data_IF_987575913180
#
_entry.id   IF_987575913180
#
_cell.length_a   1.000
_cell.length_b   1.000
_cell.length_c   1.000
_cell.angle_alpha   90.00
_cell.angle_beta   90.00
_cell.angle_gamma   90.00
#
_symmetry.space_group_name_H-M   'P 1'
#
loop_
_entity.id
_entity.type
_entity.pdbx_description
1 polymer ?
#
# COMPACT_ATOMS: atom_id res chain seq x y z
N UNK A 1 15.70 19.41 2.22
CA UNK A 1 14.39 20.04 1.57
C UNK A 1 13.22 19.52 1.28
N UNK A 2 12.61 19.88 1.05
CA UNK A 2 10.92 19.16 0.64
C UNK A 2 10.86 20.07 -0.64
N UNK A 3 9.95 19.58 -1.88
CA UNK A 3 9.39 20.16 -2.66
C UNK A 3 7.58 20.27 -3.34
N UNK A 4 7.34 21.51 -2.63
CA UNK A 4 6.08 21.33 -3.25
C UNK A 4 5.56 23.01 -4.06
N UNK A 5 4.79 22.12 -5.13
CA UNK A 5 4.85 23.13 -6.50
C UNK A 5 5.85 24.37 -6.90
N UNK A 6 6.85 23.42 -6.91
CA UNK A 6 8.54 23.63 -7.46
C UNK A 6 8.55 24.90 -6.58
N UNK A 7 8.25 24.93 -5.15
CA UNK A 7 8.89 25.39 -3.88
C UNK A 7 10.03 25.16 -2.87
N UNK A 8 11.25 24.99 -2.54
CA UNK A 8 11.61 24.20 -1.56
C UNK A 8 11.70 25.09 -0.35
N UNK A 9 11.31 24.00 0.75
CA UNK A 9 11.31 24.30 1.98
C UNK A 9 11.98 23.20 2.89
N UNK A 10 12.50 23.88 4.48
CA UNK A 10 13.25 23.14 5.16
C UNK A 10 12.18 21.80 5.53
N UNK A 11 12.86 20.74 5.02
CA UNK A 11 12.15 19.92 5.76
C UNK A 11 12.29 19.51 7.05
N UNK A 12 13.23 19.45 8.18
CA UNK A 12 13.75 19.95 9.29
C UNK A 12 12.48 20.21 10.43
N UNK A 13 12.82 21.95 9.56
CA UNK A 13 11.86 22.88 10.06
C UNK A 13 10.50 22.21 10.19
N UNK A 14 9.59 21.72 8.87
CA UNK A 14 8.76 21.47 8.19
C UNK A 14 8.06 20.14 9.18
N UNK A 15 9.05 19.22 9.66
CA UNK A 15 8.85 18.06 10.43
C UNK A 15 8.27 18.38 11.44
N UNK A 16 9.30 19.88 12.02
CA UNK A 16 9.18 19.43 13.89
C UNK A 16 7.26 20.64 13.90
N UNK A 17 6.93 20.85 13.09
CA UNK A 17 5.84 21.84 13.04
C UNK A 17 4.63 20.51 12.33
N UNK A 18 4.60 19.61 11.38
CA UNK A 18 3.61 18.90 10.91
C UNK A 18 2.72 18.04 11.88
N UNK A 19 1.60 18.87 11.94
CA UNK A 19 0.49 17.82 12.97
C UNK A 19 0.17 16.81 12.23
N UNK A 20 0.87 15.93 11.21
CA UNK A 20 0.74 14.77 10.95
C UNK A 20 1.85 13.52 11.57
N UNK A 21 2.81 14.63 12.59
CA UNK A 21 4.16 13.86 12.80
C UNK A 21 4.81 14.34 11.61
N UNK A 22 6.49 13.96 12.43
CA UNK A 22 7.42 13.84 10.93
C UNK A 22 7.58 12.72 9.93
N UNK A 23 7.15 11.79 10.33
CA UNK A 23 7.13 10.45 9.65
C UNK A 23 7.45 10.54 7.78
N UNK A 24 6.59 11.53 7.53
CA UNK A 24 6.06 11.89 5.79
C UNK A 24 6.96 12.61 5.59
N UNK A 25 7.16 13.63 6.18
CA UNK A 25 8.34 14.90 5.91
C UNK A 25 9.60 13.92 5.76
N UNK A 26 10.20 12.95 6.45
CA UNK A 26 10.97 12.21 6.53
C UNK A 26 10.75 11.34 5.30
N UNK A 27 10.16 10.97 4.52
CA UNK A 27 10.03 9.89 3.61
C UNK A 27 9.81 10.78 2.20
N UNK A 28 9.36 12.45 2.19
CA UNK A 28 9.67 13.21 1.18
C UNK A 28 10.64 13.74 1.17
N UNK A 29 11.60 14.06 2.42
CA UNK A 29 13.03 14.34 2.03
C UNK A 29 13.64 14.59 0.89
N UNK A 30 13.98 15.72 -0.09
CA UNK A 30 14.74 15.39 -1.58
C UNK A 30 13.97 15.03 -2.10
N UNK A 31 12.48 14.88 -2.06
CA UNK A 31 11.76 14.77 -2.96
C UNK A 31 10.64 15.73 -3.86
N UNK A 32 9.99 15.58 -4.37
CA UNK A 32 8.99 16.58 -4.35
C UNK A 32 7.69 16.16 -3.96
N UNK A 33 6.83 16.53 -3.69
CA UNK A 33 5.80 16.13 -2.11
C UNK A 33 4.25 16.97 -2.75
N UNK A 34 4.27 17.51 -3.67
CA UNK A 34 3.17 18.25 -4.33
C UNK A 34 1.84 17.25 -4.40
N UNK A 35 2.37 16.23 -5.20
CA UNK A 35 1.40 15.38 -5.33
C UNK A 35 0.70 14.81 -4.23
N UNK A 36 1.33 14.39 -3.20
CA UNK A 36 1.35 13.58 -1.66
C UNK A 36 0.56 14.38 -0.70
N UNK A 37 1.30 15.24 -1.15
CA UNK A 37 0.63 16.72 -0.31
C UNK A 37 -0.76 16.75 -0.40
N UNK A 38 -1.25 17.10 -1.89
CA UNK A 38 -2.37 17.01 -2.42
C UNK A 38 -3.50 15.98 -1.94
N UNK A 39 -2.78 14.75 -2.59
CA UNK A 39 -3.49 13.59 -1.71
C UNK A 39 -3.96 13.38 -0.31
N UNK A 40 -2.79 13.75 0.43
CA UNK A 40 -3.39 13.24 1.78
C UNK A 40 -4.31 14.64 2.48
N UNK A 41 -4.21 15.97 1.91
CA UNK A 41 -4.69 16.83 2.82
C UNK A 41 -6.17 17.56 1.67
N UNK A 42 -6.42 17.32 0.58
CA UNK A 42 -7.28 17.25 -0.42
C UNK A 42 -7.68 19.23 -0.25
N UNK A 43 -6.68 19.80 -0.17
CA UNK A 43 -6.67 21.19 -0.35
C UNK A 43 -4.95 21.70 -1.23
N UNK A 44 -5.10 22.81 -1.71
CA UNK A 44 -3.56 23.58 -2.00
C UNK A 44 -3.24 23.42 -0.86
N UNK A 45 -1.79 23.69 -1.11
CA UNK A 45 -0.68 23.59 0.02
C UNK A 45 -0.72 25.26 0.19
N UNK A 46 -0.63 25.60 1.78
CA UNK A 46 -0.86 27.03 2.11
C UNK A 46 0.68 27.49 2.22
N UNK A 47 0.92 27.95 1.22
CA UNK A 47 2.23 28.85 0.85
C UNK A 47 2.87 30.01 1.68
N UNK A 48 1.34 30.82 1.94
CA UNK A 48 1.53 31.83 2.64
C UNK A 48 1.81 31.74 4.07
N UNK A 49 1.71 31.11 4.71
CA UNK A 49 1.79 30.40 6.23
C UNK A 49 3.01 29.82 6.09
N UNK A 50 3.71 28.83 5.31
CA UNK A 50 5.11 28.65 5.66
C UNK A 50 6.27 29.36 4.80
N UNK A 51 6.30 30.89 4.58
CA UNK A 51 7.22 31.40 4.58
C UNK A 51 8.36 31.56 4.79
N UNK A 52 8.29 30.78 5.88
CA UNK A 52 9.52 31.42 6.98
C UNK A 52 10.21 30.02 7.19
N UNK A 53 9.54 28.64 6.47
CA UNK A 53 10.39 27.42 6.13
C UNK A 53 10.70 27.23 4.88
N UNK A 54 10.80 28.58 3.93
CA UNK A 54 10.94 28.87 2.18
C UNK A 54 12.55 29.02 2.28
N UNK A 55 13.54 27.98 1.72
CA UNK A 55 14.56 28.36 1.41
C UNK A 55 15.27 29.13 -0.11
N UNK A 56 14.49 28.87 -1.27
CA UNK A 56 14.73 29.84 -2.52
C UNK A 56 13.91 30.43 -2.38
N UNK A 57 14.66 31.77 -3.49
CA UNK A 57 13.02 32.76 -4.25
C UNK A 57 12.39 32.41 -5.15
N UNK A 58 11.93 31.19 -5.55
CA UNK A 58 11.12 30.43 -6.45
C UNK A 58 9.44 30.94 -6.09
N UNK A 59 8.83 31.40 -7.74
CA UNK A 59 7.60 31.52 -7.19
C UNK A 59 6.32 30.57 -7.41
N UNK A 60 5.68 30.62 -6.27
CA UNK A 60 4.51 29.57 -6.15
C UNK A 60 4.03 29.66 -7.80
N UNK A 61 4.03 28.84 -8.55
CA UNK A 61 3.37 28.46 -10.00
C UNK A 61 1.81 27.48 -9.63
N UNK A 62 1.03 28.42 -10.14
CA UNK A 62 0.12 27.54 -10.27
C UNK A 62 -0.17 26.25 -11.58
N UNK A 63 -0.50 24.86 -10.53
CA UNK A 63 -0.05 24.00 -11.47
C UNK A 63 -2.05 23.46 -12.04
N UNK A 64 -2.08 23.52 -13.16
CA UNK A 64 -3.43 23.30 -13.64
C UNK A 64 -3.16 21.42 -13.51
N UNK A 65 -2.60 21.00 -13.43
CA UNK A 65 -2.61 19.36 -13.21
C UNK A 65 -3.81 19.08 -12.26
N UNK A 66 -3.85 19.72 -11.18
CA UNK A 66 -4.63 19.50 -9.75
C UNK A 66 -6.29 19.49 -10.02
N UNK A 67 -6.27 21.01 -11.04
CA UNK A 67 -7.88 21.71 -10.76
C UNK A 67 -9.19 20.56 -10.93
N UNK A 68 -9.16 19.18 -11.83
CA UNK A 68 -10.19 18.10 -11.61
C UNK A 68 -9.93 17.82 -10.40
N UNK A 69 -8.97 17.56 -9.66
CA UNK A 69 -9.01 16.84 -8.50
C UNK A 69 -9.68 17.51 -7.38
N UNK A 70 -8.89 18.95 -7.70
CA UNK A 70 -9.55 20.01 -6.29
C UNK A 70 -10.95 20.65 -6.18
N UNK A 71 -11.63 20.01 -7.26
CA UNK A 71 -12.84 19.99 -7.81
C UNK A 71 -13.72 18.87 -7.09
N UNK A 72 -13.37 17.73 -7.45
CA UNK A 72 -13.69 16.46 -6.95
C UNK A 72 -13.56 16.61 -5.25
N UNK A 73 -12.44 17.11 -5.08
CA UNK A 73 -12.08 17.08 -3.18
C UNK A 73 -13.46 18.04 -2.57
N UNK A 74 -13.48 19.29 -3.13
CA UNK A 74 -14.83 20.16 -2.72
C UNK A 74 -16.00 19.11 -2.78
N UNK A 75 -16.17 18.32 -3.78
CA UNK A 75 -17.61 17.60 -3.56
C UNK A 75 -17.24 16.44 -2.34
N UNK A 76 -16.47 16.44 -2.22
CA UNK A 76 -15.88 14.69 -1.43
C UNK A 76 -15.97 15.54 -0.07
N UNK A 77 -15.65 16.83 0.07
CA UNK A 77 -15.88 17.52 1.34
C UNK A 77 -17.41 18.02 2.06
N UNK A 78 -17.90 17.72 0.80
CA UNK A 78 -19.80 17.97 1.27
C UNK A 78 -20.20 17.18 2.01
N UNK A 79 -19.84 15.71 1.91
CA UNK A 79 -20.33 14.35 1.86
C UNK A 79 -19.74 13.78 2.94
N UNK A 80 -17.99 14.14 3.05
CA UNK A 80 -17.40 13.44 4.18
C UNK A 80 -16.26 14.61 4.28
N UNK A 81 -16.89 15.35 5.15
CA UNK A 81 -15.49 16.71 5.87
C UNK A 81 -14.37 16.24 5.91
N UNK A 82 -13.42 16.33 5.96
CA UNK A 82 -11.81 15.83 6.76
C UNK A 82 -11.83 16.14 7.58
N UNK A 83 -12.72 16.29 8.75
CA UNK A 83 -12.67 16.45 10.16
C UNK A 83 -13.05 14.82 10.35
N UNK A 84 -14.21 14.28 9.75
CA UNK A 84 -14.66 13.36 9.46
C UNK A 84 -14.13 11.85 9.23
N UNK A 85 -13.05 11.83 8.20
CA UNK A 85 -12.15 11.15 7.60
C UNK A 85 -11.48 10.33 8.38
N UNK A 86 -11.69 10.16 9.64
CA UNK A 86 -10.41 9.19 10.30
C UNK A 86 -11.37 8.23 10.25
N UNK A 87 -11.10 7.00 11.20
CA UNK A 87 -11.47 6.17 11.36
C UNK A 87 -12.56 5.92 12.95
N UNK A 88 -13.96 5.06 12.48
CA UNK A 88 -14.64 5.25 13.47
C UNK A 88 -14.54 4.81 14.74
N UNK A 89 -15.08 4.49 15.91
CA UNK A 89 -15.45 3.88 16.92
C UNK A 89 -15.39 2.21 16.23
N UNK A 90 -16.72 2.06 15.83
CA UNK A 90 -16.46 0.66 14.92
C UNK A 90 -15.29 -0.08 14.12
N UNK A 91 -14.44 1.16 13.90
CA UNK A 91 -13.01 0.31 13.28
C UNK A 91 -12.23 -0.20 14.27
N UNK A 92 -12.02 0.52 15.37
CA UNK A 92 -11.62 0.09 16.46
C UNK A 92 -11.78 -1.22 17.45
N UNK A 93 -12.74 -1.30 17.67
CA UNK A 93 -13.57 -2.56 17.79
C UNK A 93 -13.14 -3.61 17.23
N UNK A 94 -13.39 -3.37 15.76
CA UNK A 94 -12.46 -4.78 14.49
C UNK A 94 -11.31 -4.58 14.60
N UNK A 95 -10.64 -3.72 15.03
CA UNK A 95 -8.67 -3.76 15.84
C UNK A 95 -8.73 -4.77 16.68
N UNK A 96 -9.73 -4.54 17.84
CA UNK A 96 -9.41 -5.01 19.20
C UNK A 96 -9.54 -6.48 18.24
N UNK A 97 -10.83 -6.76 18.33
CA UNK A 97 -10.79 -8.00 17.65
C UNK A 97 -9.71 -9.20 17.19
N UNK A 98 -9.42 -8.62 15.57
CA UNK A 98 -8.36 -8.74 15.05
C UNK A 98 -7.07 -9.27 15.83
N UNK A 99 -6.57 -8.17 16.62
CA UNK A 99 -5.50 -8.55 17.52
C UNK A 99 -5.69 -9.47 17.95
N UNK A 100 -7.13 -9.42 18.92
CA UNK A 100 -7.14 -10.34 20.09
C UNK A 100 -6.91 -11.64 19.59
N UNK A 101 -7.58 -11.97 18.77
CA UNK A 101 -7.63 -13.19 17.99
C UNK A 101 -6.41 -13.95 17.77
N UNK A 102 -5.66 -12.84 16.89
CA UNK A 102 -4.33 -13.22 16.07
C UNK A 102 -3.28 -13.37 17.50
N UNK A 103 -2.78 -12.85 17.95
CA UNK A 103 -2.29 -12.59 19.66
C UNK A 103 -2.83 -14.08 20.19
N UNK A 104 -4.07 -14.13 20.54
CA UNK A 104 -4.72 -15.66 21.35
C UNK A 104 -4.48 -17.00 20.92
N UNK A 105 -4.52 -16.89 19.52
CA UNK A 105 -3.77 -18.19 18.16
C UNK A 105 -2.05 -18.31 18.51
N UNK A 106 -1.90 -17.12 18.24
CA UNK A 106 -0.34 -17.14 18.40
C UNK A 106 0.14 -17.69 20.02
N UNK A 107 0.00 -17.28 20.97
CA UNK A 107 0.25 -17.69 21.88
C UNK A 107 -0.36 -19.43 22.26
N UNK A 108 -1.57 -19.50 21.28
CA UNK A 108 -1.83 -20.84 21.90
C UNK A 108 -0.71 -21.68 21.13
N UNK A 109 -0.24 -21.49 19.99
CA UNK A 109 0.84 -22.53 19.42
C UNK A 109 1.61 -22.23 19.85
N UNK A 110 2.47 -21.77 20.45
CA UNK A 110 3.90 -21.24 20.96
C UNK A 110 3.92 -22.27 22.86
N UNK A 111 2.85 -21.63 22.88
CA UNK A 111 2.98 -22.51 24.39
C UNK A 111 2.29 -23.82 24.92
N UNK A 112 1.70 -24.32 23.73
CA UNK A 112 1.39 -25.21 23.53
C UNK A 112 2.20 -26.75 22.31
N UNK A 113 3.26 -26.09 21.87
CA UNK A 113 4.08 -26.49 21.02
C UNK A 113 3.40 -27.04 19.80
N UNK A 114 2.12 -26.31 19.22
CA UNK A 114 0.70 -26.76 17.97
C UNK A 114 0.98 -26.24 16.72
N UNK A 115 2.25 -26.79 15.99
CA UNK A 115 2.99 -26.12 15.34
C UNK A 115 1.93 -26.85 14.34
N UNK A 116 0.71 -26.87 13.80
CA UNK A 116 0.21 -27.23 13.15
C UNK A 116 0.10 -26.22 11.47
N UNK A 117 -0.13 -26.99 10.26
CA UNK A 117 -0.45 -26.81 8.98
C UNK A 117 -1.49 -25.59 9.10
N UNK A 118 -2.60 -26.33 9.88
CA UNK A 118 -4.20 -25.65 9.83
C UNK A 118 -4.01 -24.21 10.48
N UNK A 119 -3.50 -24.66 11.46
CA UNK A 119 -3.67 -23.56 12.51
C UNK A 119 -2.43 -22.24 12.43
N UNK A 120 -1.54 -22.22 11.53
CA UNK A 120 -0.54 -21.31 10.73
C UNK A 120 -1.15 -20.32 9.67
N UNK A 121 -2.11 -21.64 9.15
CA UNK A 121 -2.52 -21.20 7.62
C UNK A 121 -3.73 -20.28 8.24
N UNK A 122 -4.52 -20.62 9.44
CA UNK A 122 -5.32 -19.54 9.86
C UNK A 122 -5.01 -17.99 10.80
N UNK A 123 -3.49 -18.34 11.25
CA UNK A 123 -3.23 -17.43 11.71
C UNK A 123 -2.28 -16.57 10.52
N UNK A 124 -2.12 -17.05 9.72
CA UNK A 124 -1.67 -16.39 7.89
C UNK A 124 -2.42 -15.71 7.49
N UNK A 125 -3.40 -16.16 7.62
CA UNK A 125 -4.69 -15.36 7.46
C UNK A 125 -5.11 -14.16 7.94
N UNK A 126 -5.31 -14.57 9.10
CA UNK A 126 -5.89 -13.09 10.31
C UNK A 126 -4.60 -12.33 9.97
N UNK A 127 -3.13 -12.43 9.54
CA UNK A 127 -2.38 -11.30 9.53
C UNK A 127 -2.05 -10.89 8.40
N UNK A 128 -2.91 -11.51 7.24
CA UNK A 128 -3.14 -10.89 6.46
C UNK A 128 -4.01 -9.84 6.76
N UNK A 129 -5.34 -10.16 7.39
CA UNK A 129 -6.60 -9.18 7.43
C UNK A 129 -5.85 -7.85 8.89
N UNK A 130 -5.27 -8.25 9.44
CA UNK A 130 -4.17 -7.19 10.02
C UNK A 130 -3.29 -6.12 8.48
N UNK A 131 -2.69 -7.07 8.17
CA UNK A 131 -2.14 -6.38 7.05
C UNK A 131 -3.01 -5.18 6.56
N UNK A 132 -4.22 -5.48 5.42
CA UNK A 132 -5.25 -4.72 5.39
C UNK A 132 -5.79 -3.95 5.94
N UNK A 133 -6.27 -4.37 7.44
CA UNK A 133 -7.21 -3.37 7.76
C UNK A 133 -6.39 -2.68 9.08
N UNK A 134 -5.55 -3.03 9.36
CA UNK A 134 -4.68 -1.97 10.31
C UNK A 134 -3.34 -1.21 9.76
N UNK A 135 -2.52 -1.68 9.45
CA UNK A 135 -1.19 -1.23 9.44
C UNK A 135 -1.49 -0.39 8.32
N UNK A 136 -2.45 -0.96 6.76
CA UNK A 136 -2.72 -0.42 5.86
C UNK A 136 -2.75 1.04 6.17
N UNK A 137 -4.58 1.63 6.94
CA UNK A 137 -4.65 2.54 7.10
C UNK A 137 -3.77 3.56 8.10
N UNK A 138 -3.29 2.68 8.84
CA UNK A 138 -2.48 3.64 9.97
C UNK A 138 -1.36 3.75 9.56
N UNK A 139 -0.60 3.43 8.34
CA UNK A 139 0.68 3.62 7.74
C UNK A 139 0.36 5.00 6.11
N UNK A 140 -0.68 4.87 6.19
CA UNK A 140 -1.17 6.15 5.13
C UNK A 140 -1.75 7.43 6.36
N UNK A 141 -2.04 7.24 7.51
CA UNK A 141 -2.32 8.15 8.59
C UNK A 141 -3.60 8.25 8.49
N UNK A 142 -4.34 7.63 8.42
CA UNK A 142 -6.35 7.52 7.73
C UNK A 142 -6.88 7.17 9.12
N UNK A 143 -6.27 6.17 10.21
CA UNK A 143 -7.09 5.96 11.23
C UNK A 143 -7.10 7.27 12.34
N UNK A 144 -6.09 8.08 12.62
CA UNK A 144 -6.01 8.97 13.61
C UNK A 144 -5.71 10.31 13.17
N UNK A 145 -5.96 11.45 13.75
CA UNK A 145 -5.48 12.97 13.79
C UNK A 145 -4.11 12.66 14.39
N UNK A 146 -3.75 12.03 15.81
CA UNK A 146 -2.95 11.53 16.11
C UNK A 146 -1.95 10.88 15.89
N UNK A 147 -0.37 11.70 15.17
CA UNK A 147 0.52 10.51 14.43
C UNK A 147 0.48 9.59 15.20
N UNK A 148 0.68 9.50 16.55
CA UNK A 148 1.52 8.17 17.48
C UNK A 148 0.76 7.38 17.60
N UNK A 149 -1.03 6.74 17.60
CA UNK A 149 -1.64 6.04 17.18
C UNK A 149 -1.82 5.39 15.50
N UNK A 150 -1.70 6.22 14.81
CA UNK A 150 -1.34 5.83 13.24
C UNK A 150 0.29 4.77 13.46
N UNK A 151 1.23 5.63 14.11
CA UNK A 151 2.11 4.57 14.13
C UNK A 151 2.33 3.43 14.68
N UNK A 152 1.73 3.58 16.00
CA UNK A 152 1.49 2.51 16.94
C UNK A 152 0.96 1.18 16.19
N UNK A 153 -0.43 1.56 15.61
CA UNK A 153 -0.97 0.59 14.68
C UNK A 153 -0.13 0.24 13.49
N UNK A 154 0.48 1.39 12.68
CA UNK A 154 1.37 1.06 11.38
C UNK A 154 2.31 -0.09 11.66
N UNK A 155 2.65 -0.36 12.87
CA UNK A 155 3.97 -0.98 13.45
C UNK A 155 3.40 -2.28 13.60
N UNK A 156 1.70 -3.00 13.62
CA UNK A 156 1.62 -3.75 13.27
C UNK A 156 1.96 -4.73 12.10
N UNK A 157 2.23 -3.67 10.70
CA UNK A 157 3.60 -4.52 9.65
C UNK A 157 4.47 -5.33 10.25
N UNK A 158 4.94 -4.43 11.04
CA UNK A 158 6.22 -5.12 11.60
C UNK A 158 6.16 -6.87 12.35
N UNK A 159 4.70 -6.64 13.26
CA UNK A 159 4.61 -7.80 13.98
C UNK A 159 4.62 -9.14 13.24
N UNK A 160 3.94 -8.38 11.87
CA UNK A 160 2.98 -9.59 10.86
C UNK A 160 4.73 -9.99 9.89
N UNK A 161 5.47 -9.35 9.90
CA UNK A 161 6.82 -9.91 9.89
C UNK A 161 7.48 -8.99 8.37
N UNK A 162 6.95 -7.96 8.25
CA UNK A 162 7.54 -7.02 6.96
C UNK A 162 8.06 -5.95 8.11
N UNK A 163 8.55 -4.50 7.18
CA UNK A 163 8.92 -3.31 7.57
C UNK A 163 7.81 -2.02 7.79
N UNK A 164 7.40 -1.65 8.39
CA UNK A 164 6.41 -0.57 8.17
C UNK A 164 6.91 0.71 7.71
N UNK A 165 8.33 0.75 7.68
CA UNK A 165 8.80 2.23 7.02
C UNK A 165 9.33 1.93 5.92
N UNK A 166 9.87 0.37 5.42
CA UNK A 166 9.80 -0.08 4.04
C UNK A 166 8.55 0.09 3.08
N UNK A 167 7.87 -0.48 3.51
CA UNK A 167 5.97 -0.43 2.84
C UNK A 167 5.56 0.83 2.50
N UNK A 168 5.94 2.22 3.60
CA UNK A 168 5.80 3.13 3.48
C UNK A 168 6.60 3.85 2.44
N UNK A 169 7.61 3.30 2.43
CA UNK A 169 8.71 3.67 1.23
C UNK A 169 8.05 3.50 -0.31
N UNK A 170 7.80 2.05 -0.34
CA UNK A 170 7.68 1.52 -1.78
C UNK A 170 6.27 1.91 -1.82
N UNK A 171 5.06 1.56 -0.97
CA UNK A 171 3.68 2.12 -1.33
C UNK A 171 2.71 3.19 -1.20
N UNK A 172 3.61 4.62 -0.28
CA UNK A 172 3.22 5.69 -0.19
C UNK A 172 4.06 6.83 -1.05
N UNK A 173 5.61 6.14 -0.82
CA UNK A 173 6.37 7.63 -1.84
C UNK A 173 6.55 6.81 -3.43
N UNK A 174 6.15 5.73 -3.77
CA UNK A 174 6.51 5.43 -4.72
C UNK A 174 5.40 5.10 -5.72
N UNK A 175 5.06 4.62 -4.89
CA UNK A 175 3.39 3.45 -5.87
C UNK A 175 2.38 4.83 -6.15
N UNK A 176 1.83 4.95 -4.72
CA UNK A 176 0.82 6.29 -4.55
C UNK A 176 0.86 7.08 -5.87
N UNK A 177 2.60 7.67 -5.66
CA UNK A 177 2.97 8.95 -6.28
C UNK A 177 2.64 8.68 -8.09
N UNK A 178 3.29 7.49 -8.24
CA UNK A 178 3.78 7.18 -9.85
C UNK A 178 3.23 5.53 -10.34
N UNK A 179 1.97 5.24 -9.73
CA UNK A 179 1.42 4.27 -10.01
C UNK A 179 1.14 3.74 -11.53
N UNK A 180 1.42 2.72 -11.89
CA UNK A 180 1.66 2.47 -13.26
C UNK A 180 2.44 3.15 -14.18
N UNK A 181 3.62 3.81 -13.88
CA UNK A 181 4.62 4.48 -14.57
C UNK A 181 5.76 3.14 -14.88
N UNK A 182 6.21 3.60 -15.89
CA UNK A 182 7.41 2.26 -16.39
C UNK A 182 8.33 2.14 -15.97
N UNK A 183 9.16 3.30 -15.25
CA UNK A 183 10.38 3.18 -14.97
C UNK A 183 10.15 3.74 -13.47
N UNK A 184 9.22 4.06 -12.49
CA UNK A 184 9.67 4.59 -11.29
C UNK A 184 8.14 3.70 -10.34
N UNK A 185 7.25 3.30 -11.20
CA UNK A 185 6.15 2.30 -10.28
C UNK A 185 7.29 0.31 -9.54
N UNK A 186 7.27 0.62 -8.32
CA UNK A 186 8.20 -0.89 -7.71
C UNK A 186 7.12 -1.20 -8.20
N UNK A 187 5.77 -1.41 -8.31
CA UNK A 187 4.86 -2.82 -8.00
C UNK A 187 4.81 -3.25 -9.46
N UNK A 188 5.24 -2.81 -10.56
CA UNK A 188 5.39 -3.05 -12.21
C UNK A 188 6.33 -3.63 -12.75
N UNK A 189 7.64 -2.76 -11.88
CA UNK A 189 8.80 -3.01 -12.52
C UNK A 189 8.82 -4.56 -13.08
N UNK A 190 8.05 -5.45 -11.92
CA UNK A 190 8.37 -6.76 -12.38
C UNK A 190 9.81 -7.89 -12.37
N UNK A 191 9.83 -9.21 -12.49
CA UNK A 191 10.95 -9.82 -12.68
C UNK A 191 10.94 -10.66 -14.02
N UNK A 192 11.97 -11.78 -14.26
CA UNK A 192 12.04 -12.34 -15.06
C UNK A 192 10.55 -13.14 -14.94
N UNK A 193 10.12 -13.97 -14.64
CA UNK A 193 8.67 -14.58 -14.36
C UNK A 193 7.92 -13.82 -14.30
N UNK A 194 7.86 -12.50 -14.22
CA UNK A 194 6.36 -11.86 -14.18
C UNK A 194 6.11 -10.32 -14.94
N UNK A 195 5.57 -10.46 -16.67
CA UNK A 195 5.78 -9.26 -16.83
C UNK A 195 4.53 -8.41 -16.89
N UNK A 196 4.67 -7.51 -15.94
CA UNK A 196 3.65 -6.17 -15.86
C UNK A 196 4.16 -4.95 -16.26
N UNK A 197 5.14 -4.62 -16.70
CA UNK A 197 5.02 -3.35 -17.27
C UNK A 197 5.54 -3.81 -18.72
N UNK A 198 5.11 -3.18 -19.85
CA UNK A 198 5.06 -3.61 -21.42
C UNK A 198 6.42 -3.12 -21.72
N UNK A 199 7.66 -2.13 -20.87
CA UNK A 199 8.83 -1.88 -21.05
C UNK A 199 9.85 -3.18 -20.98
N UNK A 200 9.43 -4.20 -20.63
CA UNK A 200 10.16 -5.37 -19.81
C UNK A 200 10.22 -6.58 -21.17
N UNK A 201 11.07 -6.92 -21.50
CA UNK A 201 11.17 -7.93 -22.67
C UNK A 201 10.41 -8.91 -22.22
N UNK A 202 9.91 -9.46 -23.65
CA UNK A 202 9.24 -11.13 -23.63
C UNK A 202 9.92 -12.02 -23.63
N UNK A 203 9.96 -13.10 -22.75
CA UNK A 203 9.99 -14.16 -22.67
C UNK A 203 9.03 -15.54 -23.12
N UNK A 204 9.02 -16.61 -23.55
CA UNK A 204 8.36 -17.45 -23.56
C UNK A 204 7.53 -17.54 -22.44
N UNK A 205 8.34 -17.80 -21.39
CA UNK A 205 7.44 -18.18 -20.14
C UNK A 205 6.08 -17.21 -19.96
N UNK A 206 6.52 -15.83 -20.35
CA UNK A 206 5.32 -14.98 -19.71
C UNK A 206 4.01 -15.22 -20.68
N UNK A 207 3.93 -16.08 -22.02
CA UNK A 207 3.00 -16.56 -22.61
C UNK A 207 1.84 -17.62 -21.78
N UNK A 208 2.12 -17.75 -20.47
CA UNK A 208 1.53 -18.85 -19.72
C UNK A 208 1.20 -17.67 -18.00
N UNK A 209 1.62 -16.78 -18.13
CA UNK A 209 1.86 -15.94 -17.05
C UNK A 209 0.49 -15.44 -16.62
N UNK A 210 -0.68 -15.83 -16.93
CA UNK A 210 -2.03 -15.49 -16.80
C UNK A 210 -2.13 -16.84 -15.90
N UNK A 211 -2.30 -17.58 -15.66
CA UNK A 211 -2.38 -18.92 -15.35
C UNK A 211 -1.24 -19.30 -13.89
N UNK A 212 -0.08 -19.05 -14.15
CA UNK A 212 1.40 -19.64 -13.25
C UNK A 212 1.27 -18.54 -12.27
N UNK A 213 1.01 -17.51 -12.77
CA UNK A 213 0.41 -16.03 -11.28
C UNK A 213 0.42 -16.39 -9.76
N UNK A 214 -1.63 -17.06 -10.03
CA UNK A 214 -1.90 -17.25 -9.16
C UNK A 214 -1.75 -18.56 -8.37
N UNK A 215 -0.33 -19.84 -8.98
CA UNK A 215 0.68 -20.28 -8.23
C UNK A 215 1.95 -19.79 -7.43
N UNK A 216 2.37 -18.59 -8.02
CA UNK A 216 3.56 -17.83 -7.30
C UNK A 216 2.80 -16.82 -6.10
N UNK A 217 1.30 -16.55 -6.21
CA UNK A 217 1.06 -15.66 -4.91
C UNK A 217 0.94 -16.13 -3.75
N UNK A 218 1.48 -17.49 -3.23
CA UNK A 218 1.73 -18.08 -2.49
C UNK A 218 3.07 -17.77 -2.01
N UNK A 219 3.78 -17.63 -2.42
CA UNK A 219 5.33 -17.25 -1.86
C UNK A 219 5.52 -15.95 -1.99
N UNK A 220 4.79 -15.33 -2.23
CA UNK A 220 4.79 -13.87 -1.97
C UNK A 220 5.21 -13.11 -0.67
N UNK A 221 4.75 -14.34 0.52
CA UNK A 221 4.92 -13.68 1.68
C UNK A 221 6.24 -13.67 2.38
N UNK A 222 6.62 -15.07 1.72
CA UNK A 222 8.79 -14.86 1.71
C UNK A 222 9.28 -14.42 1.22
N UNK A 223 8.98 -13.46 -0.35
CA UNK A 223 9.86 -12.70 -0.70
C UNK A 223 9.73 -11.12 -0.21
N UNK A 224 8.67 -11.07 0.26
CA UNK A 224 7.96 -9.72 0.52
C UNK A 224 9.47 -9.57 2.14
N UNK A 225 9.33 -10.30 3.08
CA UNK A 225 10.06 -10.49 4.36
C UNK A 225 11.41 -10.17 3.85
N UNK A 226 11.84 -11.40 2.65
CA UNK A 226 13.11 -11.02 2.28
C UNK A 226 14.06 -9.84 1.61
N UNK A 227 12.91 -9.32 1.32
CA UNK A 227 13.24 -8.01 0.60
C UNK A 227 13.48 -6.81 1.36
N UNK A 228 11.84 -7.05 2.44
CA UNK A 228 12.22 -5.78 3.70
C UNK A 228 13.70 -6.02 4.58
N UNK A 229 14.30 -7.10 5.10
CA UNK A 229 15.39 -7.12 5.23
C UNK A 229 16.38 -6.78 4.24
N UNK A 230 16.46 -7.21 3.13
CA UNK A 230 17.76 -6.75 2.49
C UNK A 230 17.34 -4.74 2.28
N UNK A 231 16.19 -4.46 1.76
CA UNK A 231 15.97 -2.93 1.85
C UNK A 231 16.28 -2.55 3.01
N UNK A 232 16.21 -2.42 4.42
CA UNK A 232 16.65 -2.02 5.57
C UNK A 232 17.54 -2.13 6.05
N UNK A 233 18.63 -2.91 5.18
CA UNK A 233 20.15 -3.56 5.37
C UNK A 233 20.52 -2.36 4.80
N UNK A 234 20.73 -2.29 3.29
CA UNK A 234 20.50 -1.78 1.99
C UNK A 234 20.92 0.18 1.77
N UNK A 235 19.55 0.22 2.68
CA UNK A 235 18.85 1.53 2.83
C UNK A 235 18.47 1.52 1.52
N UNK A 236 18.14 1.28 0.97
CA UNK A 236 17.90 1.04 -0.73
C UNK A 236 16.71 0.31 -0.91
N UNK A 237 15.06 1.31 -1.61
CA UNK A 237 14.03 0.21 -1.91
C UNK A 237 14.34 0.51 -3.68
N UNK A 238 14.78 -0.36 -3.95
CA UNK A 238 14.94 -1.00 -5.40
C UNK A 238 16.47 -0.31 -5.58
N UNK A 239 16.37 0.60 -6.57
CA UNK A 239 17.68 1.77 -6.86
C UNK A 239 17.71 3.31 -6.23
N UNK A 240 16.79 3.62 -5.44
CA UNK A 240 15.76 4.48 -4.53
C UNK A 240 16.39 4.93 -3.53
N UNK A 241 17.36 5.48 -2.65
CA UNK A 241 17.76 5.72 -1.46
C UNK A 241 16.76 6.58 -0.56
N UNK A 242 16.48 5.84 0.55
CA UNK A 242 15.01 6.09 1.57
C UNK A 242 16.27 6.49 3.04
N UNK A 243 15.88 8.38 2.93
CA UNK A 243 16.22 9.03 4.31
C UNK A 243 15.39 8.19 5.49
N UNK A 244 14.77 7.72 5.35
CA UNK A 244 13.44 6.59 6.08
C UNK A 244 13.90 6.04 6.79
N UNK A 245 14.17 4.89 5.75
CA UNK A 245 15.15 3.48 5.94
C UNK A 245 16.55 3.74 7.12
N UNK A 246 17.44 4.32 6.46
CA UNK A 246 18.29 5.16 7.36
C UNK A 246 18.16 5.30 8.56
N UNK A 247 17.03 6.13 8.54
CA UNK A 247 16.70 6.49 9.91
C UNK A 247 16.46 5.91 10.98
N UNK A 248 15.55 4.72 10.45
CA UNK A 248 14.24 3.44 11.19
C UNK A 248 15.29 2.43 11.06
N UNK A 249 16.75 2.14 10.43
CA UNK A 249 16.91 1.05 10.46
C UNK A 249 17.27 -0.02 11.27
N UNK A 250 17.86 0.05 12.66
CA UNK A 250 18.28 -0.54 13.26
C UNK A 250 16.58 -1.33 14.09
N UNK A 251 15.49 -0.29 14.27
CA UNK A 251 14.52 -0.67 14.85
C UNK A 251 13.97 -2.13 13.54
N UNK A 252 13.82 -1.53 12.21
CA UNK A 252 12.94 -2.36 11.74
C UNK A 252 13.81 -3.45 11.12
N UNK A 253 15.10 -3.68 11.38
CA UNK A 253 15.90 -4.99 11.62
C UNK A 253 15.58 -5.83 12.49
N UNK A 254 15.52 -5.14 13.67
CA UNK A 254 15.56 -5.98 15.16
C UNK A 254 13.70 -6.54 15.02
N UNK A 255 13.09 -5.82 14.71
CA UNK A 255 11.21 -6.59 14.17
C UNK A 255 11.55 -7.35 13.02
N UNK A 256 12.21 -7.44 12.24
CA UNK A 256 12.13 -8.66 11.27
C UNK A 256 13.11 -9.83 11.71
N UNK A 257 13.82 -9.61 12.74
CA UNK A 257 14.59 -10.53 13.04
C UNK A 257 14.00 -11.28 14.41
N UNK A 258 13.11 -10.19 15.42
CA UNK A 258 12.18 -11.02 16.08
C UNK A 258 11.62 -11.61 15.52
N UNK A 259 10.75 -11.47 14.23
CA UNK A 259 9.74 -12.07 13.57
C UNK A 259 10.10 -13.66 13.14
N UNK A 260 11.32 -13.70 13.06
CA UNK A 260 12.14 -14.67 12.35
C UNK A 260 12.60 -15.60 13.31
N UNK A 261 13.20 -15.17 14.39
CA UNK A 261 13.04 -15.83 15.70
C UNK A 261 12.01 -17.04 16.15
N UNK A 262 10.71 -15.68 16.19
CA UNK A 262 9.33 -16.05 16.46
C UNK A 262 8.60 -17.68 15.80
N UNK A 263 9.15 -17.18 14.26
CA UNK A 263 8.40 -17.93 13.35
C UNK A 263 9.26 -18.87 12.63
N UNK A 264 10.57 -19.16 12.85
CA UNK A 264 11.60 -19.68 11.97
C UNK A 264 12.09 -20.38 13.23
N UNK A 265 12.98 -19.61 13.86
CA UNK A 265 13.86 -20.41 14.87
C UNK A 265 12.84 -21.12 16.08
N UNK A 266 12.42 -20.52 17.04
CA UNK A 266 11.62 -21.04 17.68
C UNK A 266 10.41 -22.55 17.63
N UNK A 267 9.67 -22.37 16.55
CA UNK A 267 9.32 -24.07 15.99
C UNK A 267 10.36 -24.64 15.68
N UNK A 268 11.79 -24.70 15.12
CA UNK A 268 12.48 -25.83 14.97
C UNK A 268 12.95 -26.23 16.38
N UNK A 269 13.39 -25.21 17.58
CA UNK A 269 13.98 -25.47 18.70
C UNK A 269 12.49 -26.18 19.50
N UNK A 270 11.25 -26.34 19.44
CA UNK A 270 10.03 -26.06 20.07
C UNK A 270 9.74 -27.75 19.83
N UNK A 271 9.36 -27.96 18.62
CA UNK A 271 9.16 -28.91 18.19
C UNK A 271 10.50 -30.03 17.64
N UNK A 272 10.00 -31.44 18.38
CA UNK A 272 10.51 -32.60 18.25
C UNK A 272 10.37 -33.24 17.10
N UNK A 273 10.52 -32.80 16.03
CA UNK A 273 10.43 -33.10 14.53
C UNK A 273 11.63 -32.80 13.57
N UNK A 274 11.27 -33.64 12.75
CA UNK A 274 12.40 -33.25 11.40
C UNK A 274 12.16 -31.84 11.07
N UNK A 275 13.16 -31.13 10.23
CA UNK A 275 13.07 -29.55 10.03
C UNK A 275 12.16 -29.67 8.69
N UNK A 276 12.18 -30.66 7.69
CA UNK A 276 11.23 -31.20 6.85
C UNK A 276 9.82 -30.68 7.29
N UNK A 277 9.45 -31.15 8.44
CA UNK A 277 8.21 -31.45 9.46
C UNK A 277 7.67 -30.43 9.75
N UNK A 278 8.80 -29.25 10.25
CA UNK A 278 8.54 -28.29 10.94
C UNK A 278 8.42 -27.20 9.77
N UNK A 279 8.97 -27.15 8.69
CA UNK A 279 8.66 -26.65 7.76
C UNK A 279 7.73 -26.53 7.21
N UNK A 280 6.88 -27.94 6.59
CA UNK A 280 5.70 -28.08 6.33
C UNK A 280 4.78 -27.36 7.12
N UNK A 281 5.24 -27.57 8.40
CA UNK A 281 3.62 -27.09 9.03
C UNK A 281 3.81 -25.30 9.10
N UNK A 282 4.94 -24.93 9.15
CA UNK A 282 4.82 -22.86 9.59
C UNK A 282 4.83 -22.71 8.36
N UNK A 283 4.98 -23.09 7.03
CA UNK A 283 4.71 -22.23 6.10
C UNK A 283 3.80 -21.86 5.16
N UNK A 284 2.61 -22.47 6.10
CA UNK A 284 1.11 -21.95 5.33
C UNK A 284 1.00 -20.43 6.00
N UNK A 285 1.86 -20.28 7.21
CA UNK A 285 1.88 -18.42 7.84
C UNK A 285 2.23 -17.76 6.43
N UNK A 286 3.08 -18.58 5.55
CA UNK A 286 3.65 -17.22 5.10
C UNK A 286 2.72 -17.18 3.40
N UNK A 287 2.37 -18.45 3.54
CA UNK A 287 1.62 -18.85 2.28
C UNK A 287 0.46 -18.17 1.81
N UNK A 288 -0.67 -18.56 3.19
CA UNK A 288 -1.89 -18.04 3.02
C UNK A 288 -2.04 -16.74 2.78
N UNK A 289 -1.09 -15.72 4.32
CA UNK A 289 -0.78 -14.23 4.39
C UNK A 289 -0.28 -13.63 3.18
N UNK A 290 0.55 -14.31 2.65
CA UNK A 290 1.27 -14.03 1.42
C UNK A 290 0.12 -13.69 0.26
N UNK A 291 -0.08 -14.58 0.01
CA UNK A 291 -1.28 -15.20 -1.36
C UNK A 291 -2.33 -14.01 -1.06
N UNK A 292 -3.04 -14.30 0.20
CA UNK A 292 -4.41 -13.06 0.32
C UNK A 292 -3.88 -11.67 0.17
N UNK A 293 -2.89 -11.24 0.53
CA UNK A 293 -2.19 -10.00 0.51
C UNK A 293 -1.90 -9.67 -0.58
N UNK A 294 -1.47 -10.64 -1.54
CA UNK A 294 -0.96 -10.28 -2.72
C UNK A 294 -1.86 -10.30 -4.17
N UNK A 295 -2.93 -11.08 -3.29
CA UNK A 295 -4.24 -10.96 -4.52
C UNK A 295 -4.99 -10.44 -5.31
N UNK A 296 -5.77 -9.67 -4.08
CA UNK A 296 -6.53 -8.11 -4.44
C UNK A 296 -5.86 -6.91 -4.87
N UNK A 297 -4.21 -6.90 -4.66
CA UNK A 297 -3.41 -5.90 -5.34
C UNK A 297 -3.19 -6.06 -6.97
N UNK A 298 -3.04 -7.72 -6.88
CA UNK A 298 -3.01 -7.37 -8.42
C UNK A 298 -3.63 -7.74 -9.35
N UNK A 299 -4.76 -7.93 -8.76
CA UNK A 299 -6.28 -7.78 -9.74
C UNK A 299 -6.71 -6.60 -9.72
N UNK A 300 -6.49 -5.34 -8.73
CA UNK A 300 -7.11 -4.26 -9.17
C UNK A 300 -6.35 -3.33 -9.75
N UNK A 301 -4.64 -3.88 -10.01
CA UNK A 301 -3.64 -2.93 -11.06
C UNK A 301 -3.11 -3.57 -12.36
N UNK A 302 -4.06 -4.96 -12.52
CA UNK A 302 -4.07 -5.77 -13.65
C UNK A 302 -5.53 -5.92 -14.08
N UNK A 303 -6.01 -5.28 -14.97
CA UNK A 303 -6.88 -5.01 -15.80
C UNK A 303 -7.22 -5.31 -16.89
N UNK A 304 -8.06 -5.50 -17.96
CA UNK A 304 -8.19 -4.51 -19.33
C UNK A 304 -9.03 -3.40 -19.50
N UNK A 305 -7.64 -2.95 -20.21
CA UNK A 305 -7.98 -0.99 -20.05
C UNK A 305 -7.04 -0.55 -19.20
N UNK A 306 -6.38 -1.39 -18.17
CA UNK A 306 -5.56 -0.25 -17.47
C UNK A 306 -4.09 0.05 -18.55
N UNK A 307 -3.88 1.95 -17.71
CA UNK A 307 -3.41 1.92 -18.27
C UNK A 307 -1.53 1.93 -17.27
N UNK A 308 -0.97 2.29 -18.35
CA UNK A 308 0.83 2.67 -18.28
C UNK A 308 1.18 3.73 -18.30
N UNK A 309 1.82 4.62 -17.90
CA UNK A 309 2.11 6.09 -17.81
C UNK A 309 3.95 5.68 -18.09
N UNK A 310 4.34 6.51 -19.48
CA UNK A 310 5.88 6.86 -19.77
C UNK A 310 6.45 8.01 -19.63
N UNK A 311 7.69 8.09 -19.15
CA UNK A 311 8.27 9.18 -19.62
C UNK A 311 8.09 9.90 -20.68
N UNK A 312 8.07 11.07 -20.52
CA UNK A 312 8.07 12.53 -22.00
C UNK A 312 6.61 12.16 -23.12
N UNK A 313 5.69 11.28 -22.31
CA UNK A 313 4.13 11.09 -23.11
C UNK A 313 3.06 12.65 -22.48
N UNK A 314 2.45 13.22 -22.86
CA UNK A 314 1.43 13.94 -22.37
C UNK A 314 1.14 13.29 -21.25
N UNK A 315 1.25 13.24 -20.20
CA UNK A 315 0.18 12.39 -18.57
C UNK A 315 -0.24 12.96 -18.49
N UNK A 316 -1.77 12.02 -18.32
CA UNK A 316 -3.38 12.37 -18.08
C UNK A 316 -2.83 13.55 -16.51
N UNK A 317 -3.46 14.21 -16.66
CA UNK A 317 -3.82 14.96 -15.13
C UNK A 317 -3.44 13.84 -13.77
N UNK A 318 -3.20 14.40 -12.30
CA UNK A 318 -3.34 13.56 -11.50
C UNK A 318 -4.59 12.48 -11.14
N UNK A 319 -5.69 12.75 -11.23
CA UNK A 319 -6.80 12.18 -11.22
C UNK A 319 -7.30 11.69 -12.52
N UNK A 320 -7.08 11.81 -13.28
CA UNK A 320 -7.37 10.57 -14.38
C UNK A 320 -6.05 9.77 -14.81
N UNK A 321 -4.81 9.74 -13.94
CA UNK A 321 -3.71 8.83 -14.06
C UNK A 321 -4.25 7.87 -12.56
N UNK A 322 -4.69 8.09 -11.86
CA UNK A 322 -4.86 7.40 -10.56
C UNK A 322 -6.13 6.58 -10.77
N UNK A 323 -7.54 6.76 -11.55
CA UNK A 323 -8.38 6.15 -12.34
C UNK A 323 -8.18 5.81 -13.00
N UNK A 324 -7.41 5.69 -13.87
CA UNK A 324 -7.04 4.70 -15.41
C UNK A 324 -5.93 3.73 -15.05
N UNK A 325 -5.71 3.64 -14.01
CA UNK A 325 -4.28 2.72 -12.87
C UNK A 325 -4.97 1.88 -12.05
N UNK A 326 -6.26 2.46 -11.72
CA UNK A 326 -6.89 0.84 -10.74
C UNK A 326 -8.36 0.63 -10.49
N UNK A 327 -8.64 0.05 -10.35
CA UNK A 327 -10.31 -0.83 -10.43
C UNK A 327 -10.56 -0.96 -9.24
N UNK A 328 -12.14 -1.27 -9.28
CA UNK A 328 -12.64 -1.08 -7.73
C UNK A 328 -13.61 -2.83 -8.36
N UNK A 329 -13.86 -3.43 -7.10
CA UNK A 329 -14.68 -4.75 -7.16
C UNK A 329 -15.63 -5.23 -6.13
N UNK A 330 -16.49 -5.36 -6.54
CA UNK A 330 -17.39 -5.73 -5.44
C UNK A 330 -17.97 -4.99 -4.49
N UNK A 331 -18.29 -5.08 -3.36
CA UNK A 331 -18.87 -3.87 -2.42
C UNK A 331 -18.88 -3.78 -0.84
N UNK A 332 -19.81 -3.05 -0.26
CA UNK A 332 -19.11 -2.76 1.19
C UNK A 332 -18.62 -3.79 2.33
N UNK A 333 -19.37 -4.89 2.06
CA UNK A 333 -19.36 -6.34 2.41
C UNK A 333 -17.51 -6.84 2.60
N UNK A 334 -17.16 -6.57 1.14
CA UNK A 334 -15.61 -6.77 0.79
C UNK A 334 -14.77 -5.58 1.36
N UNK A 335 -15.16 -4.20 1.40
CA UNK A 335 -14.51 -3.59 2.02
C UNK A 335 -14.25 -3.86 3.27
N UNK A 336 -14.83 -4.18 4.09
CA UNK A 336 -15.13 -4.20 5.59
C UNK A 336 -13.82 -5.47 5.51
N UNK A 337 -13.99 -6.44 5.18
CA UNK A 337 -13.10 -7.84 4.89
C UNK A 337 -12.06 -7.43 4.58
N UNK A 338 -11.76 -6.52 3.40
CA UNK A 338 -10.33 -6.47 2.98
C UNK A 338 -9.41 -5.11 3.43
N UNK A 339 -10.31 -4.73 4.47
CA UNK A 339 -9.74 -2.88 4.67
C UNK A 339 -10.15 -1.89 3.43
N UNK A 340 -10.93 -2.32 2.61
CA UNK A 340 -11.00 -1.31 1.66
C UNK A 340 -10.36 -1.18 0.09
N UNK A 341 -9.06 -2.20 0.01
CA UNK A 341 -8.30 -2.76 -1.31
C UNK A 341 -9.66 -2.84 -2.33
N UNK A 342 -10.96 -3.33 -2.34
CA UNK A 342 -11.79 -3.66 -3.04
C UNK A 342 -12.25 -2.41 -3.62
N UNK A 343 -12.31 -0.61 -3.25
CA UNK A 343 -12.10 0.04 -3.29
C UNK A 343 -10.97 1.32 -3.96
N UNK A 344 -10.11 0.60 -4.53
CA UNK A 344 -8.73 0.99 -5.05
C UNK A 344 -8.79 2.19 -5.17
N UNK A 345 -9.50 2.65 -6.29
CA UNK A 345 -9.85 4.03 -7.19
C UNK A 345 -9.87 5.13 -6.16
N UNK A 346 -10.83 5.06 -5.09
CA UNK A 346 -10.88 5.62 -3.69
C UNK A 346 -9.74 5.78 -3.08
N UNK A 347 -9.32 5.00 -2.77
CA UNK A 347 -7.77 4.49 -2.51
C UNK A 347 -6.92 5.70 -2.74
N UNK A 348 -6.39 4.94 -3.92
CA UNK A 348 -5.23 5.88 -4.45
C UNK A 348 -5.54 7.54 -4.63
N UNK A 349 -6.71 7.66 -4.38
CA UNK A 349 -7.58 9.31 -5.45
C UNK A 349 -7.51 9.93 -3.30
N UNK A 350 -7.97 9.28 -2.54
CA UNK A 350 -7.99 9.80 -0.87
C UNK A 350 -7.32 8.72 0.11
N UNK A 351 -6.43 8.75 0.19
CA UNK A 351 -4.93 7.39 0.76
C UNK A 351 -5.18 8.02 2.27
N UNK A 352 -5.56 9.04 2.76
CA UNK A 352 -6.15 9.24 4.50
C UNK A 352 -7.56 9.63 4.59
N UNK A 353 -8.08 8.79 3.83
CA UNK A 353 -9.65 8.68 4.04
C UNK A 353 -9.50 7.10 4.96
N UNK A 354 -9.45 6.61 6.01
CA UNK A 354 -10.17 5.68 6.18
C UNK A 354 -10.86 4.92 5.37
N UNK A 355 -10.84 3.66 5.48
CA UNK A 355 -11.36 2.57 4.61
C UNK A 355 -12.89 2.20 4.53
N UNK A 356 -13.51 2.82 5.99
CA UNK A 356 -14.89 2.36 5.96
C UNK A 356 -15.43 3.55 5.69
N UNK A 357 -15.33 4.38 4.76
CA UNK A 357 -15.42 5.46 4.48
C UNK A 357 -15.64 5.77 2.52
N UNK A 358 -14.58 4.73 2.41
CA UNK A 358 -14.98 4.56 0.49
C UNK A 358 -16.34 3.74 0.16
N UNK A 359 -17.23 3.04 1.01
CA UNK A 359 -18.22 2.76 0.73
C UNK A 359 -19.31 4.19 0.14
N UNK A 360 -18.98 5.32 0.94
CA UNK A 360 -19.80 6.72 0.96
C UNK A 360 -19.27 8.07 0.16
N UNK A 361 -18.04 7.52 -0.28
CA UNK A 361 -17.59 8.76 -1.17
C UNK A 361 -17.52 8.10 -2.69
N UNK A 362 -17.48 6.41 -2.63
CA UNK A 362 -17.66 6.06 -4.13
C UNK A 362 -18.24 6.52 -5.08
N UNK A 363 -19.69 6.46 -4.83
CA UNK A 363 -20.63 7.09 -5.45
C UNK A 363 -20.45 8.31 -6.39
N UNK A 364 -20.23 9.22 -5.22
CA UNK A 364 -19.26 10.65 -5.98
C UNK A 364 -18.23 10.55 -7.02
N UNK A 365 -17.49 9.54 -6.36
CA UNK A 365 -15.91 9.89 -7.93
C UNK A 365 -16.82 9.13 -8.59
N UNK A 366 -17.38 8.09 -8.69
CA UNK A 366 -18.03 7.59 -10.03
C UNK A 366 -18.61 8.52 -10.62
N UNK A 367 -19.95 9.12 -10.39
CA UNK A 367 -20.61 9.99 -10.77
C UNK A 367 -19.69 11.66 -11.38
N UNK A 368 -18.67 12.05 -10.91
CA UNK A 368 -17.83 12.87 -11.33
C UNK A 368 -16.81 12.40 -12.72
N UNK A 369 -16.70 11.17 -12.43
CA UNK A 369 -15.80 10.76 -13.16
C UNK A 369 -16.61 10.35 -15.01
N UNK A 370 -17.45 9.73 -14.26
CA UNK A 370 -18.26 9.41 -15.67
C UNK A 370 -19.16 10.92 -16.31
N UNK A 371 -19.12 11.84 -15.71
CA UNK A 371 -19.47 13.21 -15.96
C UNK A 371 -18.47 13.93 -17.40
N UNK A 372 -17.32 13.67 -16.87
CA UNK A 372 -16.11 13.75 -17.31
C UNK A 372 -15.50 13.03 -18.67
N UNK A 373 -15.98 12.03 -18.50
CA UNK A 373 -15.51 11.14 -19.53
C UNK A 373 -14.37 10.26 -19.48
N UNK A 374 -14.48 10.28 -18.09
CA UNK A 374 -12.90 9.34 -17.47
C UNK A 374 -13.32 7.86 -16.90
N UNK A 375 -12.47 6.92 -17.54
CA UNK A 375 -13.36 5.50 -17.07
C UNK A 375 -13.68 4.95 -15.51
N UNK A 376 -14.44 4.62 -14.92
CA UNK A 376 -14.53 4.06 -14.26
C UNK A 376 -14.72 2.74 -13.61
N UNK A 377 -13.48 2.03 -13.49
CA UNK A 377 -13.79 0.36 -13.74
C UNK A 377 -13.90 0.19 -12.70
N UNK A 378 -15.34 -0.85 -12.43
CA UNK A 378 -15.63 -1.27 -11.01
C UNK A 378 -16.44 -2.57 -11.55
N UNK A 379 -15.45 -3.75 -11.15
CA UNK A 379 -16.04 -5.16 -11.45
C UNK A 379 -17.15 -5.55 -10.22
N UNK A 380 -18.36 -6.40 -10.69
CA UNK A 380 -19.46 -6.80 -10.03
C UNK A 380 -19.06 -7.42 -8.92
N UNK A 381 -18.39 -8.64 -9.42
CA UNK A 381 -17.56 -9.81 -7.94
C UNK A 381 -16.47 -10.09 -8.82
N UNK A 382 -15.49 -10.85 -7.93
CA UNK A 382 -13.90 -10.53 -7.92
C UNK A 382 -13.99 -11.66 -9.09
N UNK A 383 -14.36 -12.59 -9.18
CA UNK A 383 -14.76 -13.32 -10.57
C UNK A 383 -14.15 -12.72 -11.62
N UNK A 384 -15.58 -11.59 -12.03
CA UNK A 384 -15.38 -10.41 -12.94
C UNK A 384 -13.58 -10.43 -13.24
N UNK A 385 -12.94 -9.31 -12.28
CA UNK A 385 -12.00 -9.11 -11.98
C UNK A 385 -10.75 -9.49 -12.35
N UNK A 386 -10.76 -11.30 -11.85
CA UNK A 386 -9.85 -12.25 -12.00
C UNK A 386 -9.75 -12.21 -13.34
N UNK A 387 -10.74 -12.44 -14.19
CA UNK A 387 -11.16 -13.02 -15.57
C UNK A 387 -10.72 -11.92 -16.32
N UNK A 388 -10.91 -10.57 -16.31
CA UNK A 388 -9.89 -9.42 -16.68
C UNK A 388 -8.79 -9.47 -16.31
N UNK A 389 -7.73 -9.47 -15.27
CA UNK A 389 -6.63 -9.78 -14.60
C UNK A 389 -5.99 -10.80 -15.99
N UNK A 390 -6.40 -12.43 -15.91
CA UNK A 390 -5.88 -12.72 -16.32
C UNK A 390 -6.30 -12.88 -18.03
N UNK A 391 -7.07 -11.87 -18.76
CA UNK A 391 -6.96 -11.90 -20.19
C UNK A 391 -5.85 -10.49 -20.25
N UNK A 392 -5.86 -9.67 -19.41
CA UNK A 392 -4.72 -8.91 -19.29
C UNK A 392 -3.29 -9.55 -19.02
N UNK A 393 -3.23 -10.04 -18.59
CA UNK A 393 -2.01 -10.71 -18.53
C UNK A 393 -1.39 -11.81 -19.47
N UNK A 394 -2.49 -12.29 -20.35
CA UNK A 394 -1.77 -13.24 -21.27
C UNK A 394 -1.49 -12.15 -22.24
N UNK A 395 -2.44 -10.82 -23.08
CA UNK A 395 -2.39 -9.92 -23.57
C UNK A 395 -0.48 -9.69 -23.46
N UNK A 396 -0.47 -8.98 -22.15
CA UNK A 396 0.87 -8.87 -22.05
C UNK A 396 1.87 -9.56 -22.52
N UNK A 397 1.88 -11.25 -21.64
CA UNK A 397 2.62 -12.37 -22.44
C UNK A 397 2.53 -12.75 -23.77
N UNK A 398 2.10 -11.65 -24.53
CA UNK A 398 1.77 -12.30 -26.00
C UNK A 398 2.81 -10.63 -26.79
N UNK A 399 2.75 -9.43 -26.71
CA UNK A 399 2.91 -8.44 -27.32
C UNK A 399 4.23 -7.92 -26.92
#
# INVERSE_FOLDING_TARGET
>A
MIEVDEVLYDAHALANYHPGGPLFIHAFAGRDATTAFLSYHRREFPHSKMMDMKVDGSAVKNNPEFAEYLELCALIEKVLPRSKSFAPFSYFAKVFFLLSISLGLEFYIHTNGMYRWYLTALLGWLFALIGLNIQHDANHGAVSRNPHVNRLLGMSQNWIGGSAVDWIHQHVVQHHIQTNHVDRDPDIVGNDLLRFNPKNAIANIHGFQHVYIFLLLPFFGFTYIIDSFKHNLERFHFSTYSPMLERHRNQELASILFFALRWVVLPIYMTNTSFTSTFLNISPLFMVGGYYLSFFFIISHNFEGVVHHFHGEETPNFLRRQVSSSSNVGGSVLCFINGGLNYQIEHHLFPRVSHVHYPTIAPVVREFCLSRGIPYVHFPTVWDNVSSCSRHLYAMGKK
#
